data_IF_322916322200
#
_entry.id   IF_322916322200
#
_cell.length_a   1.000
_cell.length_b   1.000
_cell.length_c   1.000
_cell.angle_alpha   90.00
_cell.angle_beta   90.00
_cell.angle_gamma   90.00
#
_symmetry.space_group_name_H-M   'P 1'
#
loop_
_entity.id
_entity.type
_entity.pdbx_description
1 polymer ?
#
# COMPACT_ATOMS: atom_id res chain seq x y z
N UNK A 1 6.63 -1.69 -3.99
CA UNK A 1 5.91 -1.50 -4.72
C UNK A 1 4.62 -0.41 -4.71
N UNK A 2 3.66 -0.95 -5.85
CA UNK A 2 2.12 -0.34 -5.72
C UNK A 2 0.93 -0.96 -5.44
N UNK A 3 0.74 0.10 -4.55
CA UNK A 3 -0.36 -0.11 -3.11
C UNK A 3 -1.63 0.66 -4.39
N UNK A 4 -2.79 -0.58 -4.47
CA UNK A 4 -4.46 0.14 -4.93
C UNK A 4 -5.08 0.59 -3.80
N UNK A 5 -5.65 2.01 -4.14
CA UNK A 5 -6.39 2.63 -3.04
C UNK A 5 -7.97 2.61 -3.38
N UNK A 6 -8.75 2.32 -2.46
CA UNK A 6 -10.21 2.02 -2.73
C UNK A 6 -11.28 3.24 -2.30
N UNK A 7 -10.93 4.62 -1.86
CA UNK A 7 -11.62 4.90 -0.63
C UNK A 7 -13.33 5.58 -1.60
N UNK A 8 -13.92 5.63 0.11
CA UNK A 8 -15.29 6.06 -0.11
C UNK A 8 -15.57 7.21 -0.24
N UNK A 9 -14.46 8.12 1.30
CA UNK A 9 -14.72 9.68 1.39
C UNK A 9 -13.43 9.72 1.07
N UNK A 10 -13.46 11.07 0.98
CA UNK A 10 -12.12 12.46 1.07
C UNK A 10 -11.36 12.24 1.97
N UNK A 11 -12.27 12.13 3.69
CA UNK A 11 -11.62 12.01 4.47
C UNK A 11 -10.30 10.33 4.71
N UNK A 12 -11.02 9.43 4.44
CA UNK A 12 -10.65 8.29 4.23
C UNK A 12 -9.51 7.95 3.22
N UNK A 13 -9.72 8.82 1.82
CA UNK A 13 -8.32 9.20 0.93
C UNK A 13 -7.27 9.31 1.52
N UNK A 14 -7.28 10.67 2.48
CA UNK A 14 -6.42 11.07 3.29
C UNK A 14 -5.44 10.08 4.35
N UNK A 15 -6.27 9.11 4.83
CA UNK A 15 -5.87 8.69 5.63
C UNK A 15 -4.66 7.45 5.08
N UNK A 16 -5.34 6.98 4.03
CA UNK A 16 -4.96 5.84 3.13
C UNK A 16 -3.65 6.37 2.45
N UNK A 17 -3.59 7.79 2.11
CA UNK A 17 -2.37 8.42 1.69
C UNK A 17 -1.39 8.50 2.99
N UNK A 18 -1.98 9.00 3.93
CA UNK A 18 -0.91 8.99 5.33
C UNK A 18 -0.18 7.97 5.09
N UNK A 19 -0.64 6.39 5.52
CA UNK A 19 -0.45 5.03 6.29
C UNK A 19 0.45 4.91 4.42
N UNK A 20 0.14 5.52 3.77
CA UNK A 20 0.78 5.37 2.47
C UNK A 20 2.78 6.06 2.08
N UNK A 21 2.44 7.36 2.75
CA UNK A 21 3.90 7.50 2.59
C UNK A 21 5.19 7.68 3.19
N UNK A 22 4.28 6.90 4.52
CA UNK A 22 5.59 6.55 5.03
C UNK A 22 5.96 5.31 5.34
N UNK A 23 5.51 4.38 4.28
CA UNK A 23 5.88 3.27 3.69
C UNK A 23 6.61 3.08 2.30
N UNK A 24 6.83 3.96 1.83
CA UNK A 24 7.81 3.99 0.52
C UNK A 24 7.01 3.64 -1.06
N UNK A 25 5.97 2.86 -1.05
CA UNK A 25 5.11 2.81 -1.75
C UNK A 25 4.61 3.72 -3.31
N UNK A 26 4.23 3.18 -4.24
CA UNK A 26 3.40 3.94 -5.35
C UNK A 26 2.13 4.10 -4.94
N UNK A 27 0.86 5.18 -4.81
CA UNK A 27 -0.27 4.71 -4.76
C UNK A 27 -0.89 5.19 -5.59
N UNK A 28 -1.99 4.07 -6.39
CA UNK A 28 -2.96 3.57 -7.45
C UNK A 28 -4.23 4.19 -6.71
N UNK A 29 -4.86 5.36 -7.21
CA UNK A 29 -6.23 5.23 -6.44
C UNK A 29 -7.23 5.17 -7.53
N UNK A 30 -8.32 4.43 -7.29
CA UNK A 30 -9.26 4.19 -8.15
C UNK A 30 -9.83 5.70 -8.27
N UNK A 31 -9.74 5.63 -10.06
CA UNK A 31 -10.85 6.65 -10.47
C UNK A 31 -12.23 6.61 -10.36
N UNK A 32 -12.79 5.86 -10.30
CA UNK A 32 -14.41 5.67 -9.56
C UNK A 32 -14.62 6.04 -8.34
N UNK A 33 -13.89 6.49 -7.68
CA UNK A 33 -13.99 7.47 -6.30
C UNK A 33 -14.28 8.78 -6.78
N UNK A 34 -13.57 9.35 -7.60
CA UNK A 34 -14.11 10.87 -8.01
C UNK A 34 -13.58 11.79 -7.16
N UNK A 35 -12.17 11.31 -6.73
CA UNK A 35 -11.74 12.49 -5.21
C UNK A 35 -10.39 12.89 -5.67
N UNK A 36 -10.10 13.29 -7.11
CA UNK A 36 -8.98 13.59 -8.05
C UNK A 36 -8.90 15.50 -7.31
N UNK A 37 -9.99 15.88 -7.09
CA UNK A 37 -10.40 17.70 -6.87
C UNK A 37 -9.86 17.84 -5.33
N UNK A 38 -9.99 16.67 -4.51
CA UNK A 38 -9.35 16.76 -3.26
C UNK A 38 -7.42 16.56 -2.92
N UNK A 39 -7.22 16.51 -3.79
CA UNK A 39 -5.75 16.13 -4.43
C UNK A 39 -5.01 17.41 -4.73
N UNK A 40 -5.52 18.14 -5.03
CA UNK A 40 -5.15 19.48 -6.06
C UNK A 40 -4.31 20.29 -5.35
N UNK A 41 -4.52 20.51 -4.05
CA UNK A 41 -3.98 21.26 -3.16
C UNK A 41 -2.88 20.57 -3.22
N UNK A 42 -2.25 19.16 -2.99
CA UNK A 42 -0.94 18.92 -2.41
C UNK A 42 0.35 19.04 -2.77
N UNK A 43 1.43 18.54 -2.41
CA UNK A 43 2.76 19.33 -2.83
C UNK A 43 3.20 18.84 -4.17
N UNK A 44 3.83 18.77 -5.35
CA UNK A 44 4.37 18.32 -5.98
C UNK A 44 5.03 16.84 -6.07
N UNK A 45 5.80 17.33 -5.10
CA UNK A 45 6.36 15.68 -4.25
C UNK A 45 5.63 14.80 -3.85
N UNK A 46 4.21 14.95 -3.24
CA UNK A 46 3.14 14.07 -2.96
C UNK A 46 2.90 13.37 -4.60
N UNK A 47 1.88 14.28 -4.89
CA UNK A 47 1.49 14.32 -6.06
C UNK A 47 2.10 13.19 -7.55
N UNK A 48 3.49 13.35 -7.32
CA UNK A 48 4.66 12.53 -8.31
C UNK A 48 4.34 10.89 -7.67
N UNK A 49 3.82 10.83 -6.20
CA UNK A 49 4.29 9.12 -5.60
C UNK A 49 2.45 8.68 -5.97
N UNK A 50 1.49 9.59 -6.40
CA UNK A 50 0.13 9.23 -6.87
C UNK A 50 0.04 9.12 -8.13
N UNK A 51 -0.76 8.02 -8.79
CA UNK A 51 -1.41 7.77 -9.89
C UNK A 51 -3.22 7.75 -9.73
N UNK A 52 -3.69 7.23 -10.86
CA UNK A 52 -5.40 7.47 -10.71
C UNK A 52 -5.31 6.40 -11.71
N UNK A 53 -6.19 5.40 -11.39
CA UNK A 53 -6.28 4.27 -12.38
C UNK A 53 -8.13 3.66 -12.70
N UNK A 54 -8.62 3.76 -14.01
CA UNK A 54 -9.69 3.76 -14.41
C UNK A 54 -9.87 1.78 -15.20
N UNK A 55 -8.45 1.26 -14.58
CA UNK A 55 -8.49 0.16 -15.60
C UNK A 55 -7.30 -0.62 -14.64
N UNK A 56 -7.49 -1.50 -13.14
CA UNK A 56 -7.25 -2.18 -12.37
C UNK A 56 -6.18 -3.14 -12.84
N UNK A 57 -6.51 -4.03 -14.18
CA UNK A 57 -6.06 -4.69 -14.63
C UNK A 57 -5.09 -4.67 -15.40
N UNK A 58 -5.21 -3.48 -15.93
CA UNK A 58 -3.69 -2.85 -17.10
C UNK A 58 -2.86 -2.03 -16.03
N UNK A 59 -3.21 -1.68 -14.60
CA UNK A 59 -2.05 -0.89 -14.19
C UNK A 59 -1.63 -1.36 -12.85
N UNK A 60 -1.83 -2.51 -12.74
CA UNK A 60 -0.83 -3.70 -11.72
C UNK A 60 0.30 -3.92 -12.51
N UNK A 61 1.05 -5.16 -11.70
CA UNK A 61 0.44 -6.04 -10.37
C UNK A 61 0.84 -4.86 -9.12
N UNK A 62 0.19 -5.02 -8.83
CA UNK A 62 0.23 -4.59 -7.16
C UNK A 62 0.42 -5.27 -5.88
N UNK A 63 0.62 -4.44 -5.06
CA UNK A 63 1.66 -5.56 -3.71
C UNK A 63 0.11 -5.26 -2.72
N UNK A 64 -0.54 -4.32 -2.64
CA UNK A 64 -1.57 -4.69 -1.21
C UNK A 64 -2.01 -3.66 -2.06
N UNK A 65 -3.53 -3.72 -1.35
CA UNK A 65 -4.66 -2.79 -1.39
C UNK A 65 -5.21 -2.39 0.12
N UNK A 66 -5.97 -1.04 -0.11
CA UNK A 66 -7.22 -0.38 1.07
C UNK A 66 -7.99 -0.09 0.54
N UNK A 67 -9.03 -0.84 1.16
CA UNK A 67 -10.62 -0.54 0.86
C UNK A 67 -11.63 0.22 2.15
N UNK A 68 -12.04 1.40 1.94
CA UNK A 68 -12.77 1.57 2.68
C UNK A 68 -14.45 0.93 1.74
N UNK A 69 -15.44 0.59 2.83
CA UNK A 69 -16.65 0.19 2.35
C UNK A 69 -17.27 -0.62 3.70
N UNK A 70 -18.99 -0.62 3.60
CA UNK A 70 -19.55 -1.69 3.89
C UNK A 70 -18.48 -3.18 3.84
N UNK A 71 -19.72 -4.32 4.04
CA UNK A 71 -19.45 -5.62 3.88
C UNK A 71 -19.63 -5.75 2.28
N UNK A 72 -20.95 -5.25 1.87
CA UNK A 72 -21.48 -5.32 0.37
C UNK A 72 -20.01 -4.46 -0.72
N UNK A 73 -19.90 -3.22 -0.44
CA UNK A 73 -18.75 -2.97 -0.99
C UNK A 73 -17.75 -3.61 -1.16
N UNK A 74 -17.21 -4.06 0.66
CA UNK A 74 -15.63 -4.59 0.80
C UNK A 74 -15.95 -6.04 -0.10
N UNK A 75 -16.96 -6.80 -0.20
CA UNK A 75 -17.10 -8.46 -0.72
C UNK A 75 -16.76 -8.11 -2.35
N UNK A 76 -17.52 -7.35 -2.86
CA UNK A 76 -16.81 -6.39 -4.60
C UNK A 76 -16.05 -6.38 -5.49
N UNK A 77 -15.60 -5.62 -4.52
CA UNK A 77 -13.80 -4.51 -4.67
C UNK A 77 -13.01 -6.33 -4.20
N UNK A 78 -12.94 -6.87 -3.21
CA UNK A 78 -11.91 -7.98 -2.93
C UNK A 78 -12.36 -8.80 -3.97
N UNK A 79 -13.41 -9.45 -4.64
CA UNK A 79 -13.46 -10.14 -5.83
C UNK A 79 -13.21 -9.70 -7.01
N UNK A 80 -12.65 -8.68 -7.44
CA UNK A 80 -11.93 -7.56 -8.41
C UNK A 80 -10.40 -8.12 -8.34
N UNK A 81 -10.43 -7.33 -7.11
CA UNK A 81 -8.67 -7.92 -7.04
C UNK A 81 -8.13 -9.00 -6.80
N UNK A 82 -9.28 -10.33 -6.19
CA UNK A 82 -8.49 -11.63 -6.45
C UNK A 82 -8.68 -11.89 -8.15
N UNK A 83 -9.11 -11.32 -9.02
CA UNK A 83 -9.43 -11.08 -10.30
C UNK A 83 -8.18 -10.80 -11.21
N UNK A 84 -7.47 -10.01 -10.53
CA UNK A 84 -6.10 -9.05 -11.42
C UNK A 84 -4.90 -10.51 -11.30
N UNK A 85 -4.48 -10.70 -12.44
CA UNK A 85 -3.27 -10.99 -12.84
C UNK A 85 -2.19 -10.48 -12.31
N UNK A 86 -1.35 -11.43 -12.27
CA UNK A 86 -0.34 -11.63 -11.35
C UNK A 86 -0.70 -11.89 -9.62
N UNK A 87 0.88 -11.17 -8.80
CA UNK A 87 0.68 -12.18 -7.57
C UNK A 87 -0.49 -11.40 -6.49
N UNK A 88 -1.14 -12.04 -5.28
CA UNK A 88 -2.13 -12.01 -5.06
C UNK A 88 -1.61 -10.77 -3.77
N UNK A 89 -2.54 -9.93 -4.13
CA UNK A 89 -2.48 -8.91 -2.94
C UNK A 89 -3.20 -8.86 -1.84
N UNK A 90 -2.29 -8.13 -0.89
CA UNK A 90 -2.83 -8.10 0.35
C UNK A 90 -3.88 -7.21 0.95
N UNK A 91 -5.06 -7.54 1.00
CA UNK A 91 -6.12 -6.43 1.04
C UNK A 91 -6.73 -6.08 2.48
N UNK A 92 -6.56 -4.96 3.02
CA UNK A 92 -7.51 -4.69 4.04
C UNK A 92 -8.36 -3.86 3.64
N UNK A 93 -9.59 -3.97 4.36
CA UNK A 93 -10.52 -3.14 4.16
C UNK A 93 -11.17 -2.61 6.04
N UNK A 94 -11.87 -1.00 6.06
CA UNK A 94 -12.27 -0.91 7.04
C UNK A 94 -13.66 0.07 6.67
N UNK A 95 -14.52 0.54 7.51
CA UNK A 95 -15.89 0.90 7.24
C UNK A 95 -15.99 2.19 7.33
N UNK A 96 -16.34 3.27 6.95
CA UNK A 96 -16.38 4.76 7.36
C UNK A 96 -16.25 4.94 9.11
N UNK A 97 -16.97 4.39 9.52
CA UNK A 97 -17.06 4.36 10.82
C UNK A 97 -16.14 4.05 12.02
N UNK A 98 -15.33 2.75 11.54
CA UNK A 98 -14.04 1.80 11.81
C UNK A 98 -13.22 3.31 12.01
N UNK A 99 -13.04 3.52 10.64
CA UNK A 99 -11.98 4.40 9.88
C UNK A 99 -11.91 6.04 11.31
N UNK A 100 -13.22 6.62 11.71
CA UNK A 100 -13.71 7.27 12.17
C UNK A 100 -13.17 7.10 14.08
N UNK A 101 -13.19 6.36 14.26
CA UNK A 101 -12.84 5.72 15.73
C UNK A 101 -11.90 4.96 16.01
N UNK A 102 -10.93 4.42 14.46
CA UNK A 102 -10.20 3.40 14.81
C UNK A 102 -8.67 4.49 14.09
N UNK A 103 -7.72 4.71 14.78
CA UNK A 103 -6.32 5.54 13.92
C UNK A 103 -5.65 3.85 13.81
N UNK A 104 -5.94 2.63 14.02
CA UNK A 104 -5.15 1.90 13.29
C UNK A 104 -6.21 1.24 12.48
N UNK A 105 -7.02 1.31 12.41
CA UNK A 105 -8.53 0.71 11.00
C UNK A 105 -7.37 0.34 9.72
N UNK A 106 -6.31 0.72 9.52
CA UNK A 106 -5.23 -0.13 8.64
C UNK A 106 -4.00 -0.27 9.62
N UNK A 107 -3.46 -1.25 9.01
CA UNK A 107 -2.16 -1.78 9.69
C UNK A 107 -1.16 -1.65 9.08
N UNK A 108 -0.47 -1.13 9.48
CA UNK A 108 0.95 0.02 8.54
C UNK A 108 1.60 -1.60 8.65
N UNK A 109 2.28 -2.11 9.60
CA UNK A 109 3.13 -3.22 9.51
C UNK A 109 2.84 -4.52 8.21
N UNK A 110 1.70 -4.59 7.83
CA UNK A 110 1.34 -4.71 6.24
C UNK A 110 1.80 -4.21 4.85
N UNK A 111 1.81 -2.92 5.16
CA UNK A 111 2.24 -2.35 4.18
C UNK A 111 4.15 -1.96 3.58
N UNK A 112 4.84 -2.50 4.51
CA UNK A 112 5.93 -2.86 4.81
C UNK A 112 6.50 -4.32 3.79
N UNK A 113 7.68 -4.27 2.87
CA UNK A 113 7.95 -5.44 2.65
C UNK A 113 9.71 -5.92 3.54
N UNK A 114 9.26 -7.37 3.97
CA UNK A 114 10.74 -7.42 4.62
C UNK A 114 11.41 -8.07 3.60
N UNK A 115 13.16 -7.39 3.71
CA UNK A 115 13.73 -8.56 3.03
C UNK A 115 15.21 -8.58 4.00
N UNK A 116 15.38 -10.21 4.28
CA UNK A 116 16.28 -10.79 4.88
C UNK A 116 17.77 -10.75 3.79
N UNK A 117 18.62 -10.73 4.41
CA UNK A 117 20.03 -10.95 3.59
C UNK A 117 20.76 -11.58 4.61
N UNK A 118 21.48 -12.50 3.91
CA UNK A 118 22.54 -13.34 4.61
C UNK A 118 23.79 -13.52 3.97
N UNK A 119 25.04 -12.51 4.03
CA UNK A 119 26.18 -12.52 3.72
C UNK A 119 27.07 -12.99 4.17
N UNK A 120 27.81 -14.31 3.39
CA UNK A 120 29.02 -14.81 3.88
C UNK A 120 29.95 -14.20 4.04
N UNK A 121 30.56 -13.43 5.08
CA UNK A 121 31.84 -12.95 5.49
C UNK A 121 33.00 -13.43 5.61
N UNK A 122 32.91 -14.53 5.95
CA UNK A 122 34.30 -15.55 5.28
C UNK A 122 34.57 -16.46 4.01
N UNK A 123 33.63 -15.61 3.11
CA UNK A 123 34.06 -16.04 1.83
C UNK A 123 35.45 -15.85 0.89
N UNK A 124 35.77 -14.64 1.57
CA UNK A 124 37.46 -14.61 1.08
C UNK A 124 37.88 -15.38 1.68
N UNK A 125 37.79 -15.87 2.55
CA UNK A 125 39.16 -17.72 3.27
C UNK A 125 39.44 -17.52 4.64
N UNK A 126 38.61 -16.54 5.11
CA UNK A 126 38.79 -15.96 6.71
C UNK A 126 38.21 -15.25 7.50
N UNK A 127 37.93 -14.84 8.59
CA UNK A 127 37.10 -14.02 9.20
C UNK A 127 37.76 -13.06 10.10
N UNK A 128 38.08 -11.90 9.60
CA UNK A 128 38.38 -11.06 10.17
C UNK A 128 37.92 -10.51 10.93
N UNK A 129 36.71 -10.82 11.94
CA UNK A 129 36.70 -10.37 13.16
C UNK A 129 36.90 -11.70 14.25
N UNK A 130 37.50 -12.64 13.69
CA UNK A 130 38.22 -13.79 14.58
C UNK A 130 39.34 -13.72 14.74
N UNK A 131 39.68 -12.85 13.98
CA UNK A 131 41.26 -12.33 13.87
C UNK A 131 41.84 -11.31 15.11
N UNK A 132 40.52 -10.85 15.48
CA UNK A 132 40.86 -9.92 17.05
C UNK A 132 40.71 -10.11 17.78
N UNK A 133 39.85 -11.60 18.21
CA UNK A 133 39.72 -12.21 19.24
C UNK A 133 41.08 -12.98 19.64
N UNK A 134 41.81 -12.87 20.95
CA UNK A 134 43.24 -13.17 21.03
C UNK A 134 42.93 -13.49 22.67
#
# INVERSE_FOLDING_TARGET
GRSLRAPGTEKSLFRKLAAALDTGSQRVIDRASNLEIALTALPASVLARISWSSNWESDGPFSGALVEGDVERTGSINKRIAALKGPLVLVQSATTDELAKDHEAYCLNWLLEEVSISINTAAAGGNASLMTIG
#
